data_IF_459372974664
#
_entry.id   IF_459372974664
#
_cell.length_a   1.000
_cell.length_b   1.000
_cell.length_c   1.000
_cell.angle_alpha   90.00
_cell.angle_beta   90.00
_cell.angle_gamma   90.00
#
_symmetry.space_group_name_H-M   'P 1'
#
loop_
_entity.id
_entity.type
_entity.pdbx_description
1 polymer ?
#
# COMPACT_ATOMS: atom_id res chain seq x y z
N UNK A 1 30.49 -2.41 20.80
CA UNK A 1 29.54 -1.97 19.69
C UNK A 1 29.36 -0.27 19.95
N UNK A 2 29.25 -0.21 18.95
CA UNK A 2 28.86 1.01 18.51
C UNK A 2 27.34 1.67 18.69
N UNK A 3 26.76 2.69 19.06
CA UNK A 3 25.46 2.84 19.35
C UNK A 3 24.78 2.98 17.91
N UNK A 4 25.37 2.76 16.76
CA UNK A 4 24.44 2.88 15.98
C UNK A 4 24.03 0.88 15.33
N UNK A 5 25.27 0.15 15.71
CA UNK A 5 25.37 -1.02 15.77
C UNK A 5 23.98 -1.91 16.51
N UNK A 6 24.14 -1.33 17.45
CA UNK A 6 23.11 -1.54 18.89
C UNK A 6 21.79 -1.29 18.24
N UNK A 7 21.75 -0.24 17.78
CA UNK A 7 19.75 0.25 17.35
C UNK A 7 19.14 -0.48 15.86
N UNK A 8 20.56 -1.09 15.07
CA UNK A 8 20.21 -1.56 14.15
C UNK A 8 19.84 -2.88 14.50
N UNK A 9 20.68 -3.49 15.54
CA UNK A 9 20.10 -4.88 15.93
C UNK A 9 18.91 -4.96 16.71
N UNK A 10 18.60 -3.66 17.76
CA UNK A 10 17.53 -3.55 18.16
C UNK A 10 15.94 -3.50 17.35
N UNK A 11 16.24 -2.67 16.32
CA UNK A 11 15.40 -2.87 15.09
C UNK A 11 14.90 -4.16 14.39
N UNK A 12 16.24 -4.56 13.84
CA UNK A 12 15.78 -5.94 13.13
C UNK A 12 15.25 -6.90 14.62
N UNK A 13 15.27 -7.10 15.67
CA UNK A 13 14.61 -7.81 16.60
C UNK A 13 13.00 -7.00 16.86
N UNK A 14 13.01 -5.90 16.94
CA UNK A 14 12.03 -5.55 16.73
C UNK A 14 10.98 -6.21 15.42
N UNK A 15 11.40 -5.78 14.40
CA UNK A 15 10.81 -6.32 13.06
C UNK A 15 10.29 -7.73 13.27
N UNK A 16 11.20 -8.66 13.42
CA UNK A 16 11.16 -9.52 14.15
C UNK A 16 10.33 -10.15 14.56
N UNK A 17 10.01 -9.72 15.70
CA UNK A 17 9.01 -9.97 17.21
C UNK A 17 7.97 -9.72 16.41
N UNK A 18 7.62 -8.41 15.45
CA UNK A 18 6.02 -7.80 14.53
C UNK A 18 6.02 -9.55 13.95
N UNK A 19 7.01 -9.57 12.79
CA UNK A 19 6.42 -10.95 11.94
C UNK A 19 6.14 -12.25 12.59
N UNK A 20 6.40 -12.56 13.73
CA UNK A 20 6.21 -13.09 14.80
C UNK A 20 4.81 -13.60 15.58
N UNK A 21 4.36 -12.41 16.10
CA UNK A 21 3.60 -11.98 16.27
C UNK A 21 4.06 -11.64 17.73
N UNK A 22 5.47 -11.96 18.01
CA UNK A 22 5.85 -11.42 19.21
C UNK A 22 5.74 -10.15 20.16
N UNK A 23 5.22 -9.09 19.33
CA UNK A 23 5.10 -7.56 19.33
C UNK A 23 4.22 -7.72 19.28
N UNK A 24 2.79 -6.23 20.54
CA UNK A 24 1.85 -5.76 19.85
C UNK A 24 1.66 -5.05 18.67
N UNK A 25 1.03 -5.69 17.53
CA UNK A 25 0.60 -4.80 16.73
C UNK A 25 0.46 -3.32 16.83
N UNK A 26 -0.04 -2.77 17.59
CA UNK A 26 -0.86 -1.60 17.75
C UNK A 26 0.54 -0.60 18.19
N UNK A 27 1.51 -1.10 18.90
CA UNK A 27 2.88 0.10 19.57
C UNK A 27 2.88 0.44 17.59
N UNK A 28 3.09 -0.47 16.77
CA UNK A 28 4.09 0.14 15.61
C UNK A 28 3.15 0.47 14.53
N UNK A 29 1.71 0.47 14.80
CA UNK A 29 0.35 0.69 13.63
C UNK A 29 0.77 -0.04 12.65
N UNK A 30 0.98 -0.73 12.89
CA UNK A 30 1.19 -2.14 11.24
C UNK A 30 0.33 -1.60 10.85
N UNK A 31 0.28 -1.70 9.12
CA UNK A 31 -0.67 -1.96 8.03
C UNK A 31 -1.17 -3.29 7.91
N UNK A 32 -2.34 -3.57 7.97
CA UNK A 32 -3.02 -4.85 8.13
C UNK A 32 -4.15 -5.10 6.97
N UNK A 33 -3.85 -5.78 5.70
CA UNK A 33 -4.22 -5.52 4.46
C UNK A 33 -6.27 -6.07 4.84
N UNK A 34 -6.95 -5.20 4.85
CA UNK A 34 -8.65 -5.82 4.48
C UNK A 34 -9.00 -6.05 3.02
N UNK A 35 -9.77 -6.61 2.65
CA UNK A 35 -10.25 -7.18 1.45
C UNK A 35 -10.52 -5.67 0.84
N UNK A 36 -10.20 -5.30 -0.36
CA UNK A 36 -10.17 -3.88 -1.44
C UNK A 36 -11.09 -4.51 -2.19
N UNK A 37 -11.95 -3.66 -2.87
CA UNK A 37 -12.98 -3.70 -3.93
C UNK A 37 -12.17 -2.46 -4.41
N UNK A 38 -11.32 -3.08 -5.52
CA UNK A 38 -10.44 -1.97 -6.49
C UNK A 38 -11.51 -1.68 -7.34
N UNK A 39 -12.21 -2.19 -7.92
CA UNK A 39 -13.46 -1.40 -8.65
C UNK A 39 -14.35 -0.14 -8.05
N UNK A 40 -14.49 -0.59 -7.20
CA UNK A 40 -15.42 1.03 -6.25
C UNK A 40 -14.41 2.12 -6.21
N UNK A 41 -13.69 1.49 -5.62
CA UNK A 41 -12.39 2.48 -5.38
C UNK A 41 -12.33 3.24 -6.97
N UNK A 42 -12.26 2.60 -8.02
CA UNK A 42 -11.58 3.29 -9.01
C UNK A 42 -13.21 4.59 -9.18
N UNK A 43 -13.90 3.62 -9.15
CA UNK A 43 -16.01 4.04 -9.39
C UNK A 43 -15.54 5.65 -8.81
N UNK A 44 -15.14 5.49 -7.48
CA UNK A 44 -15.13 6.86 -6.17
C UNK A 44 -14.32 7.97 -7.20
N UNK A 45 -13.05 7.52 -7.78
CA UNK A 45 -12.79 8.68 -8.62
C UNK A 45 -13.32 9.20 -9.57
N UNK A 46 -14.48 8.23 -10.89
CA UNK A 46 -14.86 8.68 -11.72
C UNK A 46 -13.86 8.45 -13.27
N UNK A 47 -13.02 7.78 -12.58
CA UNK A 47 -12.71 7.15 -13.84
C UNK A 47 -12.28 5.88 -14.35
N UNK A 48 -11.89 6.14 -15.85
CA UNK A 48 -11.75 4.60 -16.68
C UNK A 48 -10.54 3.74 -16.25
N UNK A 49 -10.65 2.30 -16.23
CA UNK A 49 -9.26 1.28 -16.26
C UNK A 49 -8.21 2.35 -16.54
N UNK A 50 -8.03 2.67 -17.80
CA UNK A 50 -6.77 3.00 -18.01
C UNK A 50 -6.58 4.51 -17.40
N UNK A 51 -7.52 5.28 -17.63
CA UNK A 51 -7.44 6.45 -16.99
C UNK A 51 -6.87 6.40 -15.61
N UNK A 52 -7.37 5.44 -14.79
CA UNK A 52 -6.98 5.29 -13.04
C UNK A 52 -5.10 5.05 -12.79
N UNK A 53 -5.08 4.08 -13.77
CA UNK A 53 -3.79 3.45 -14.22
C UNK A 53 -2.81 4.96 -14.63
N UNK A 54 -3.07 5.12 -15.88
CA UNK A 54 -2.06 6.17 -16.29
C UNK A 54 -2.25 7.37 -14.61
N UNK A 55 -3.00 7.88 -14.30
CA UNK A 55 -2.89 9.01 -12.96
C UNK A 55 -2.28 8.66 -11.75
N UNK A 56 -2.23 7.17 -11.03
CA UNK A 56 -1.87 6.42 -10.21
C UNK A 56 -0.88 5.57 -10.22
N UNK A 57 -0.29 5.78 -11.59
CA UNK A 57 1.37 4.58 -12.23
C UNK A 57 1.06 3.00 -11.61
N UNK A 58 -0.23 2.78 -12.10
CA UNK A 58 -0.60 1.09 -12.27
C UNK A 58 -0.53 0.67 -13.52
N UNK A 59 -0.29 -0.31 -13.20
CA UNK A 59 -0.40 -1.70 -14.49
C UNK A 59 -1.85 -1.69 -14.88
N UNK A 60 -2.37 -1.64 -15.82
CA UNK A 60 -3.78 -2.20 -16.58
C UNK A 60 -4.41 -3.24 -16.62
N UNK A 61 -2.76 -4.39 -16.36
CA UNK A 61 -3.35 -5.73 -16.78
C UNK A 61 -3.80 -6.13 -15.77
N UNK A 62 -2.78 -5.52 -14.18
CA UNK A 62 -2.79 -5.84 -13.03
C UNK A 62 -4.42 -5.08 -12.45
N UNK A 63 -4.86 -4.10 -12.74
CA UNK A 63 -6.04 -3.70 -12.64
C UNK A 63 -7.42 -4.51 -12.57
N UNK A 64 -6.92 -4.88 -14.26
CA UNK A 64 -8.58 -5.36 -14.75
C UNK A 64 -8.36 -7.32 -13.88
N UNK A 65 -7.18 -7.84 -13.55
CA UNK A 65 -7.14 -9.13 -12.56
C UNK A 65 -7.78 -8.89 -11.45
N UNK A 66 -7.26 -7.72 -10.83
CA UNK A 66 -7.88 -7.47 -9.20
C UNK A 66 -9.40 -7.26 -9.55
N UNK A 67 -9.90 -6.33 -10.51
CA UNK A 67 -11.21 -6.23 -10.78
C UNK A 67 -12.35 -6.93 -10.99
N UNK A 68 -11.96 -8.40 -11.70
CA UNK A 68 -12.43 -9.25 -12.11
C UNK A 68 -12.26 -10.79 -11.21
N UNK A 69 -11.50 -10.60 -10.08
CA UNK A 69 -11.31 -11.08 -8.72
C UNK A 69 -10.08 -12.62 -9.04
N UNK A 70 -9.48 -12.38 -10.39
CA UNK A 70 -8.18 -13.31 -10.65
C UNK A 70 -7.09 -13.48 -9.96
N UNK A 71 -6.79 -12.29 -9.19
CA UNK A 71 -5.93 -12.31 -8.17
C UNK A 71 -6.48 -10.84 -7.58
N UNK A 72 -5.79 -11.37 -6.20
CA UNK A 72 -6.17 -10.10 -5.28
C UNK A 72 -4.92 -9.05 -5.19
N UNK A 73 -4.60 -8.03 -4.94
CA UNK A 73 -3.40 -7.08 -4.62
C UNK A 73 -2.85 -7.69 -3.36
N UNK A 74 -1.34 -7.62 -3.50
CA UNK A 74 -0.64 -8.24 -2.69
C UNK A 74 -0.63 -6.46 -1.67
N UNK A 75 0.04 -7.14 -0.27
CA UNK A 75 -0.05 -6.14 0.71
C UNK A 75 0.29 -4.57 0.57
N UNK A 76 1.37 -4.15 -0.82
CA UNK A 76 2.07 -3.40 -0.78
C UNK A 76 0.71 -2.36 -2.17
N UNK A 77 0.74 -3.55 -2.86
CA UNK A 77 -0.77 -2.85 -3.36
C UNK A 77 -1.81 -2.05 -2.77
N UNK A 78 -2.32 -3.57 -1.91
CA UNK A 78 -3.31 -2.94 -1.41
C UNK A 78 -3.20 -1.29 -0.27
N UNK A 79 -2.23 -1.18 -0.01
CA UNK A 79 -1.86 0.02 0.95
C UNK A 79 -1.70 1.12 0.07
N UNK A 80 -1.32 1.06 -1.45
CA UNK A 80 -1.45 2.23 -2.00
C UNK A 80 -2.39 2.75 -2.92
N UNK A 81 -3.29 0.95 -2.90
CA UNK A 81 -4.80 2.09 -3.07
C UNK A 81 -5.62 2.26 -2.30
N UNK A 82 -5.54 1.55 -0.99
CA UNK A 82 -5.90 2.40 0.80
C UNK A 82 -5.45 3.80 0.25
N UNK A 83 -4.38 4.57 0.41
CA UNK A 83 -3.97 5.57 0.51
C UNK A 83 -4.54 6.50 -1.12
N UNK A 84 -5.09 6.01 -2.17
CA UNK A 84 -5.32 6.60 -3.01
C UNK A 84 -7.05 6.79 -3.14
N UNK A 85 -7.73 6.20 -2.14
CA UNK A 85 -9.01 5.80 -2.08
C UNK A 85 -9.24 6.69 -0.98
N UNK A 86 -8.39 7.03 0.09
CA UNK A 86 -8.38 8.04 1.46
C UNK A 86 -8.04 9.30 1.28
N UNK A 87 -6.89 9.44 0.18
CA UNK A 87 -6.08 10.74 -0.04
C UNK A 87 -5.71 10.74 -1.35
N UNK A 88 -6.66 10.80 -1.89
CA UNK A 88 -6.20 11.13 -4.21
C UNK A 88 -5.08 12.10 -4.13
N UNK A 89 -5.86 13.74 -3.33
CA UNK A 89 -4.88 14.51 -3.54
C UNK A 89 -3.51 14.74 -2.97
N UNK A 90 -3.11 14.30 -2.06
CA UNK A 90 -1.92 13.80 -1.60
C UNK A 90 -1.13 13.01 -2.70
N UNK A 91 -1.53 11.43 -2.91
CA UNK A 91 -1.16 10.93 -3.82
C UNK A 91 -0.89 11.66 -5.61
N UNK A 92 -1.79 12.49 -5.84
CA UNK A 92 -1.51 12.98 -7.00
C UNK A 92 -0.83 14.17 -6.83
N UNK A 93 -0.42 15.03 -6.31
CA UNK A 93 0.74 15.85 -6.06
C UNK A 93 1.77 15.42 -5.61
N UNK A 94 2.15 14.38 -4.59
CA UNK A 94 3.10 13.32 -4.86
C UNK A 94 3.49 13.13 -6.24
N UNK A 95 2.91 12.28 -6.94
CA UNK A 95 3.22 11.98 -8.36
C UNK A 95 3.44 12.74 -9.05
N UNK A 96 3.21 13.86 -9.46
CA UNK A 96 3.47 15.21 -9.88
C UNK A 96 4.68 15.51 -9.71
N UNK A 97 4.91 16.19 -8.72
CA UNK A 97 6.32 16.33 -8.39
C UNK A 97 7.71 15.77 -8.59
N UNK A 98 7.68 13.77 -9.08
CA UNK A 98 8.42 13.10 -9.35
C UNK A 98 9.11 13.65 -10.57
N UNK A 99 8.30 14.29 -11.43
CA UNK A 99 8.97 14.38 -12.91
C UNK A 99 10.18 15.29 -12.81
#
# INVERSE_FOLDING_TARGET
>A
MSKLGKRLIKSAKEARGIARGEADASTYKVFVPAKIDVKAIRARRGLTQEEFCIKYGLSVASLRDWEQGRFSPDPTASAYLTIIDRAPEAVEEALTKVA
#
